data_IF_075250617576
#
_entry.id   IF_075250617576
#
_cell.length_a   1.000
_cell.length_b   1.000
_cell.length_c   1.000
_cell.angle_alpha   90.00
_cell.angle_beta   90.00
_cell.angle_gamma   90.00
#
_symmetry.space_group_name_H-M   'P 1'
#
loop_
_entity.id
_entity.type
_entity.pdbx_description
1 polymer ?
#
# COMPACT_ATOMS: atom_id res chain seq x y z
N UNK A 1 10.12 14.93 -23.07
CA UNK A 1 9.64 14.52 -22.33
C UNK A 1 7.81 14.97 -21.49
N UNK A 2 7.18 14.30 -22.05
CA UNK A 2 5.86 14.43 -21.85
C UNK A 2 5.72 15.23 -20.44
N UNK A 3 6.31 15.23 -19.59
CA UNK A 3 6.12 15.68 -18.50
C UNK A 3 6.94 16.54 -17.55
N UNK A 4 6.03 17.97 -17.41
CA UNK A 4 6.76 18.80 -16.90
C UNK A 4 7.69 18.99 -15.63
N UNK A 5 7.68 18.09 -14.81
CA UNK A 5 8.74 17.06 -13.98
C UNK A 5 8.54 16.29 -13.82
N UNK A 6 10.38 15.46 -13.84
CA UNK A 6 10.74 14.39 -13.19
C UNK A 6 9.60 13.80 -11.90
N UNK A 7 8.68 14.10 -11.14
CA UNK A 7 8.12 13.44 -10.15
C UNK A 7 6.72 13.80 -10.67
N UNK A 8 6.46 13.53 -11.83
CA UNK A 8 5.00 13.71 -12.30
C UNK A 8 4.29 12.51 -12.54
N UNK A 9 5.23 11.24 -12.91
CA UNK A 9 4.86 10.49 -13.50
C UNK A 9 4.44 9.10 -12.67
N UNK A 10 2.95 8.86 -12.68
CA UNK A 10 2.89 7.54 -11.88
C UNK A 10 3.26 6.14 -12.22
N UNK A 11 3.73 5.83 -10.71
CA UNK A 11 4.79 4.62 -11.23
C UNK A 11 3.90 3.26 -10.42
N UNK A 12 4.10 1.87 -10.99
CA UNK A 12 2.94 0.85 -10.10
C UNK A 12 3.34 -0.36 -10.91
N UNK A 13 3.91 -1.60 -9.71
CA UNK A 13 3.87 -2.87 -10.40
C UNK A 13 2.49 -3.39 -11.28
N UNK A 14 1.80 -2.93 -10.44
CA UNK A 14 0.16 -4.06 -10.83
C UNK A 14 -1.03 -2.79 -10.85
N UNK A 15 -1.45 -2.80 -11.67
CA UNK A 15 -3.35 -2.18 -11.13
C UNK A 15 -4.44 -3.45 -11.43
N UNK A 16 -5.74 -2.59 -11.94
CA UNK A 16 -6.75 -3.45 -12.00
C UNK A 16 -7.05 -4.55 -12.77
N UNK A 17 -6.33 -3.75 -13.97
CA UNK A 17 -6.40 -4.40 -15.29
C UNK A 17 -5.04 -5.78 -15.60
N UNK A 18 -4.65 -5.68 -14.31
CA UNK A 18 -3.23 -7.25 -14.36
C UNK A 18 -3.73 -7.90 -13.01
N UNK A 19 -3.25 -9.32 -13.02
CA UNK A 19 -2.93 -10.35 -11.92
C UNK A 19 -2.04 -9.45 -10.59
N UNK A 20 -1.80 -9.82 -9.34
CA UNK A 20 -1.44 -9.43 -8.67
C UNK A 20 0.32 -10.02 -8.82
N UNK A 21 1.22 -9.44 -8.85
CA UNK A 21 2.44 -9.53 -9.23
C UNK A 21 3.08 -11.21 -8.58
N UNK A 22 2.80 -11.36 -7.49
CA UNK A 22 2.25 -12.44 -7.00
C UNK A 22 2.06 -13.43 -7.71
N UNK A 23 1.25 -13.62 -7.97
CA UNK A 23 0.40 -14.30 -8.95
C UNK A 23 1.32 -14.09 -10.56
N UNK A 24 1.60 -13.39 -11.16
CA UNK A 24 2.01 -13.42 -12.00
C UNK A 24 3.25 -13.78 -12.45
N UNK A 25 4.26 -13.76 -11.08
CA UNK A 25 5.42 -14.53 -10.70
C UNK A 25 5.55 -15.87 -10.66
N UNK A 26 4.32 -16.35 -9.91
CA UNK A 26 4.05 -18.12 -9.57
C UNK A 26 3.97 -18.51 -10.99
N UNK A 27 2.76 -18.18 -11.92
CA UNK A 27 2.10 -18.62 -13.21
C UNK A 27 2.68 -18.65 -14.59
N UNK A 28 3.80 -17.23 -14.48
CA UNK A 28 4.17 -17.37 -15.78
C UNK A 28 5.88 -17.19 -15.75
N UNK A 29 6.45 -17.39 -14.79
CA UNK A 29 7.79 -17.31 -14.28
C UNK A 29 8.18 -18.25 -13.88
N UNK A 30 7.26 -19.26 -13.20
CA UNK A 30 7.56 -20.51 -12.43
C UNK A 30 8.26 -20.38 -11.39
N UNK A 31 8.36 -19.06 -10.28
CA UNK A 31 9.24 -18.84 -9.12
C UNK A 31 8.16 -19.85 -8.15
N UNK A 32 8.62 -20.29 -7.32
CA UNK A 32 8.29 -20.31 -6.13
C UNK A 32 7.33 -19.22 -5.10
N UNK A 33 6.18 -19.27 -4.61
CA UNK A 33 6.04 -18.38 -4.17
C UNK A 33 6.76 -17.55 -3.15
N UNK A 34 7.78 -18.30 -2.14
CA UNK A 34 8.71 -17.75 -1.36
C UNK A 34 9.46 -16.95 -2.35
N UNK A 35 9.79 -17.15 -3.29
CA UNK A 35 10.82 -16.74 -4.05
C UNK A 35 10.07 -15.13 -4.82
N UNK A 36 8.59 -15.20 -5.05
CA UNK A 36 7.93 -14.80 -5.62
C UNK A 36 7.76 -13.24 -4.50
N UNK A 37 7.49 -13.54 -3.33
CA UNK A 37 7.45 -12.75 -2.40
C UNK A 37 8.96 -11.89 -1.80
N UNK A 38 9.58 -12.43 -1.99
CA UNK A 38 11.04 -12.10 -1.68
C UNK A 38 11.04 -11.06 -2.94
N UNK A 39 11.33 -11.13 -4.10
CA UNK A 39 11.20 -10.56 -5.25
C UNK A 39 10.10 -8.91 -4.97
N UNK A 40 8.97 -9.80 -4.77
CA UNK A 40 8.28 -8.78 -4.16
C UNK A 40 8.46 -7.30 -3.76
N UNK A 41 9.30 -7.99 -2.07
CA UNK A 41 9.95 -7.02 -1.41
C UNK A 41 10.94 -5.74 -2.26
N UNK A 42 11.53 -6.40 -3.33
CA UNK A 42 12.62 -5.81 -3.55
C UNK A 42 12.15 -5.06 -4.74
N UNK A 43 10.69 -5.08 -5.28
CA UNK A 43 10.04 -4.34 -6.64
C UNK A 43 9.80 -3.32 -5.82
N UNK A 44 9.00 -3.51 -4.35
CA UNK A 44 8.21 -2.24 -3.48
C UNK A 44 9.65 -1.38 -3.21
N UNK A 45 10.84 -1.83 -2.78
CA UNK A 45 11.66 -1.00 -2.56
C UNK A 45 12.57 -0.11 -3.84
N UNK A 46 12.40 -0.52 -5.24
CA UNK A 46 12.42 0.07 -6.11
C UNK A 46 11.53 1.00 -6.41
N UNK A 47 10.17 0.56 -6.64
CA UNK A 47 9.01 1.70 -6.91
C UNK A 47 8.76 2.52 -5.67
N UNK A 48 9.02 2.20 -4.70
CA UNK A 48 9.05 3.88 -3.24
C UNK A 48 10.46 4.28 -3.48
N UNK A 49 11.81 4.04 -3.99
CA UNK A 49 12.60 4.65 -4.39
C UNK A 49 12.92 5.32 -5.77
N UNK A 50 12.37 5.27 -6.59
CA UNK A 50 11.88 5.61 -7.57
C UNK A 50 11.64 6.70 -8.24
N UNK A 51 11.84 7.44 -9.13
CA UNK A 51 11.72 9.08 -9.45
C UNK A 51 9.75 8.87 -9.59
N UNK A 52 8.94 9.49 -9.50
CA UNK A 52 7.58 9.79 -9.99
C UNK A 52 6.78 9.16 -8.32
N UNK A 53 5.49 9.04 -8.82
CA UNK A 53 4.51 9.42 -7.09
C UNK A 53 4.21 7.39 -7.71
N UNK A 54 4.65 6.83 -6.34
CA UNK A 54 4.23 5.19 -6.39
C UNK A 54 2.99 5.21 -6.16
N UNK A 55 2.17 4.36 -6.80
CA UNK A 55 1.00 3.82 -6.81
C UNK A 55 0.68 2.41 -6.28
N UNK A 56 0.19 2.01 -5.22
CA UNK A 56 0.07 0.71 -4.40
C UNK A 56 -1.45 0.15 -5.38
N UNK A 57 -1.60 -1.41 -5.68
CA UNK A 57 -3.20 -1.77 -5.77
C UNK A 57 -3.32 -2.54 -4.38
N UNK A 58 -4.84 -2.22 -4.25
CA UNK A 58 -5.61 -2.98 -2.94
C UNK A 58 -4.63 -4.33 -2.70
N UNK A 59 -4.43 -4.51 -1.35
CA UNK A 59 -3.64 -5.90 -1.22
C UNK A 59 -2.39 -6.16 -1.40
N UNK A 60 -1.61 -5.42 -2.14
CA UNK A 60 -0.14 -5.75 -2.93
C UNK A 60 0.80 -5.34 -1.87
N UNK A 61 0.43 -4.49 -0.43
CA UNK A 61 1.10 -4.05 0.25
C UNK A 61 1.08 -5.31 1.52
N UNK A 62 0.67 -6.31 1.21
CA UNK A 62 0.39 -7.27 2.20
C UNK A 62 0.54 -9.14 1.88
N UNK A 63 1.18 -8.39 0.85
CA UNK A 63 1.26 -9.75 -0.29
C UNK A 63 -0.07 -11.11 -0.69
N UNK A 64 -0.94 -10.32 -1.16
CA UNK A 64 -2.24 -10.52 -1.49
C UNK A 64 -2.12 -11.47 -2.91
N UNK A 65 -2.09 -12.64 -2.90
CA UNK A 65 -1.89 -13.68 -4.07
C UNK A 65 -3.62 -13.76 -4.82
N UNK A 66 -3.52 -12.83 -6.15
CA UNK A 66 -5.09 -12.91 -6.66
C UNK A 66 -4.75 -13.03 -8.28
N UNK A 67 -5.33 -13.93 -9.01
CA UNK A 67 -5.16 -14.09 -10.67
C UNK A 67 -6.48 -13.82 -11.02
N UNK A 68 -6.37 -14.52 -12.34
CA UNK A 68 -7.79 -14.65 -13.28
C UNK A 68 -7.84 -16.64 -13.25
N UNK A 69 -8.94 -16.81 -12.65
CA UNK A 69 -9.27 -18.12 -13.16
C UNK A 69 -10.26 -18.48 -14.36
N UNK A 70 -9.59 -19.36 -15.01
CA UNK A 70 -9.62 -19.90 -16.50
C UNK A 70 -11.10 -20.83 -15.96
N UNK A 71 -12.19 -20.31 -15.37
CA UNK A 71 -13.82 -21.07 -14.92
C UNK A 71 -14.23 -22.07 -15.72
N UNK A 72 -14.09 -21.57 -17.30
CA UNK A 72 -14.99 -21.83 -18.49
C UNK A 72 -13.86 -23.11 -18.94
N UNK A 73 -12.62 -23.21 -19.26
CA UNK A 73 -11.73 -24.06 -19.24
C UNK A 73 -11.27 -23.63 -20.81
N UNK A 74 -11.24 -22.57 -21.05
CA UNK A 74 -11.08 -22.30 -22.88
C UNK A 74 -9.38 -21.38 -22.97
N UNK A 75 -8.90 -21.86 -21.62
CA UNK A 75 -7.53 -21.27 -21.64
C UNK A 75 -7.37 -19.79 -22.05
N UNK A 76 -8.23 -19.49 -21.91
CA UNK A 76 -8.59 -17.88 -22.56
C UNK A 76 -8.67 -17.04 -21.06
N UNK A 77 -7.38 -16.01 -19.89
CA UNK A 77 -7.62 -16.00 -19.02
C UNK A 77 -8.07 -14.37 -19.14
N UNK A 78 -7.83 -13.66 -20.14
CA UNK A 78 -8.55 -12.79 -20.79
C UNK A 78 -10.05 -12.23 -20.54
N UNK A 79 -10.89 -13.37 -20.46
CA UNK A 79 -12.27 -13.24 -20.17
C UNK A 79 -12.78 -13.15 -18.91
N UNK A 80 -11.70 -13.58 -18.16
CA UNK A 80 -11.72 -13.34 -16.26
C UNK A 80 -11.46 -12.22 -16.13
N UNK A 81 -11.08 -11.37 -16.24
CA UNK A 81 -10.61 -9.89 -15.92
C UNK A 81 -11.66 -9.16 -14.96
N UNK A 82 -12.92 -9.75 -15.50
CA UNK A 82 -14.16 -9.31 -14.81
C UNK A 82 -15.02 -9.69 -13.43
N UNK A 83 -14.24 -11.17 -12.96
CA UNK A 83 -14.26 -11.78 -12.23
C UNK A 83 -14.39 -10.85 -10.65
N UNK A 84 -15.14 -11.59 -10.14
CA UNK A 84 -15.35 -11.13 -8.59
C UNK A 84 -14.06 -11.49 -7.46
N UNK A 85 -13.34 -10.52 -7.32
CA UNK A 85 -11.82 -10.84 -6.91
C UNK A 85 -11.59 -9.93 -5.49
N UNK A 86 -12.52 -10.58 -3.98
CA UNK A 86 -12.69 -10.32 -2.73
C UNK A 86 -10.99 -10.07 -2.04
N UNK A 87 -10.98 -8.62 -1.51
CA UNK A 87 -9.48 -8.49 -0.37
C UNK A 87 -9.50 -9.40 0.30
N UNK A 88 -8.49 -10.38 0.45
CA UNK A 88 -8.26 -11.16 1.28
C UNK A 88 -7.58 -10.71 2.54
N UNK A 89 -8.69 -10.21 3.29
CA UNK A 89 -7.80 -9.41 4.60
C UNK A 89 -7.70 -10.75 5.72
N UNK A 90 -7.64 -11.57 5.73
CA UNK A 90 -7.13 -12.42 7.03
C UNK A 90 -5.59 -12.63 6.69
N UNK A 91 -4.95 -12.36 4.91
CA UNK A 91 -3.46 -12.57 5.39
C UNK A 91 -2.35 -11.38 6.58
N UNK A 92 -3.48 -10.81 7.15
CA UNK A 92 -2.88 -9.57 7.93
C UNK A 92 -2.77 -10.15 9.22
N UNK A 93 -3.59 -11.78 9.63
CA UNK A 93 -3.05 -12.15 10.86
C UNK A 93 -2.03 -13.37 10.39
N UNK A 94 -1.37 -13.19 8.99
CA UNK A 94 -0.42 -14.37 9.06
C UNK A 94 0.74 -13.39 9.08
N UNK A 95 2.04 -14.27 9.54
CA UNK A 95 3.37 -13.68 9.53
C UNK A 95 3.81 -13.44 8.47
N UNK A 96 3.32 -13.86 7.34
CA UNK A 96 3.58 -13.26 6.01
C UNK A 96 2.84 -11.93 5.44
N UNK A 97 1.73 -11.76 5.50
CA UNK A 97 0.95 -10.76 5.70
C UNK A 97 1.27 -9.46 6.06
N UNK A 98 2.07 -9.83 7.46
CA UNK A 98 2.79 -8.95 8.39
C UNK A 98 3.75 -8.70 8.11
N UNK A 99 4.50 -9.22 7.65
CA UNK A 99 6.28 -9.41 6.87
C UNK A 99 6.51 -8.31 5.79
N UNK A 100 5.22 -8.35 4.91
CA UNK A 100 4.92 -7.63 3.72
C UNK A 100 4.47 -6.41 4.26
N UNK A 101 3.39 -6.12 4.93
CA UNK A 101 3.09 -4.54 5.46
C UNK A 101 3.92 -4.28 5.91
N UNK A 102 5.00 -4.92 7.10
CA UNK A 102 6.08 -3.97 7.69
C UNK A 102 6.83 -3.46 6.48
N UNK A 103 6.85 -3.99 5.46
CA UNK A 103 7.81 -3.45 4.31
C UNK A 103 7.66 -2.55 3.84
N UNK A 104 6.38 -2.91 3.53
CA UNK A 104 5.67 -1.67 2.63
C UNK A 104 5.76 -0.01 3.62
N UNK A 105 5.00 -0.27 4.49
CA UNK A 105 4.98 0.34 5.79
C UNK A 105 6.03 1.72 5.88
N UNK A 106 7.09 0.58 6.55
CA UNK A 106 9.06 1.51 6.31
C UNK A 106 9.13 2.23 4.99
N UNK A 107 8.51 1.97 4.01
CA UNK A 107 8.94 2.28 2.31
C UNK A 107 7.88 3.77 2.65
N UNK A 108 7.06 3.25 2.65
CA UNK A 108 6.11 4.66 2.97
C UNK A 108 6.55 5.36 3.74
N UNK A 109 6.50 5.78 5.04
CA UNK A 109 7.16 6.24 6.54
C UNK A 109 8.11 6.74 5.71
N UNK A 110 9.29 6.14 5.09
CA UNK A 110 10.60 6.64 4.83
C UNK A 110 10.27 7.83 3.85
N UNK A 111 9.72 7.28 2.78
CA UNK A 111 9.36 8.41 1.50
C UNK A 111 8.31 9.70 1.82
N UNK A 112 7.84 9.42 2.81
CA UNK A 112 6.70 10.67 3.64
C UNK A 112 7.73 11.32 4.19
N UNK A 113 8.92 10.64 4.62
CA UNK A 113 9.50 11.53 5.82
C UNK A 113 10.86 12.09 5.25
N UNK A 114 11.37 11.47 4.35
CA UNK A 114 12.20 12.15 3.56
C UNK A 114 12.24 13.23 2.47
N UNK A 115 12.30 14.53 2.75
CA UNK A 115 12.13 15.44 1.88
C UNK A 115 12.96 15.16 0.11
N UNK A 116 14.38 14.38 0.55
CA UNK A 116 15.14 14.36 -1.10
C UNK A 116 14.44 13.58 -2.19
N UNK A 117 13.33 12.74 -1.73
CA UNK A 117 12.33 11.75 -2.60
C UNK A 117 11.46 12.73 -3.36
N UNK A 118 11.38 14.12 -2.85
CA UNK A 118 10.14 14.38 -3.56
C UNK A 118 10.78 16.19 -4.19
N UNK A 119 11.55 16.78 -3.31
CA UNK A 119 11.61 17.93 -3.40
C UNK A 119 13.57 18.57 -4.13
N UNK A 120 14.12 16.86 -3.41
CA UNK A 120 15.26 16.58 -3.93
C UNK A 120 15.96 16.53 -5.83
N UNK A 121 17.37 16.55 -5.66
CA UNK A 121 18.10 16.30 -7.15
C UNK A 121 17.98 14.89 -6.69
N UNK A 122 18.07 14.41 -8.30
CA UNK A 122 18.47 13.05 -8.68
C UNK A 122 19.43 12.63 -8.79
N UNK A 123 20.32 11.66 -8.58
CA UNK A 123 21.48 11.42 -9.26
C UNK A 123 21.62 9.99 -9.01
N UNK A 124 21.91 9.83 -10.76
CA UNK A 124 22.47 8.74 -11.51
C UNK A 124 24.04 8.29 -11.15
N UNK A 125 24.28 7.19 -9.37
CA UNK A 125 25.49 7.51 -9.14
C UNK A 125 26.50 6.48 -9.98
N UNK A 126 25.93 5.69 -10.49
CA UNK A 126 26.65 4.22 -10.89
C UNK A 126 26.12 3.31 -11.51
N UNK A 127 26.67 2.73 -12.17
CA UNK A 127 26.05 1.52 -13.39
C UNK A 127 26.88 0.21 -13.30
N UNK A 128 26.54 -1.12 -12.36
CA UNK A 128 27.48 -1.64 -12.47
C UNK A 128 27.06 -2.43 -13.74
N UNK A 129 27.34 -2.37 -14.71
CA UNK A 129 26.33 -3.23 -15.56
C UNK A 129 26.64 -4.54 -15.98
N UNK A 130 27.98 -5.38 -15.69
CA UNK A 130 28.02 -6.50 -15.79
C UNK A 130 28.15 -7.44 -14.48
N UNK A 131 27.51 -6.79 -13.45
CA UNK A 131 27.01 -7.68 -12.31
C UNK A 131 25.44 -6.92 -12.29
N UNK A 132 25.04 -6.55 -12.93
CA UNK A 132 23.21 -5.72 -12.57
C UNK A 132 23.32 -5.35 -11.82
N UNK A 133 23.54 -4.12 -11.14
CA UNK A 133 24.03 -3.61 -9.97
C UNK A 133 23.42 -2.04 -10.85
N UNK A 134 22.79 -1.00 -9.86
CA UNK A 134 22.99 0.97 -10.07
C UNK A 134 23.15 0.66 -8.29
N UNK A 135 23.65 1.97 -8.67
CA UNK A 135 23.51 2.90 -7.14
C UNK A 135 22.63 4.18 -7.77
N UNK A 136 22.34 4.74 -7.26
CA UNK A 136 21.55 5.97 -7.47
C UNK A 136 21.04 6.47 -5.95
N UNK A 137 20.69 8.17 -5.99
CA UNK A 137 20.76 8.87 -4.59
C UNK A 137 19.84 9.96 -4.99
N UNK A 138 19.31 10.69 -4.01
CA UNK A 138 18.45 11.84 -3.73
C UNK A 138 19.50 13.04 -2.87
N UNK A 139 19.17 13.76 -2.92
CA UNK A 139 19.78 15.07 -1.80
C UNK A 139 19.00 16.00 -2.08
N UNK A 140 18.55 16.92 -1.13
CA UNK A 140 17.71 17.71 -0.94
C UNK A 140 18.21 19.11 -0.49
N UNK A 141 18.68 19.83 -0.99
CA UNK A 141 19.67 20.94 -1.65
C UNK A 141 18.89 22.13 -1.47
N UNK A 142 17.76 21.97 -0.56
CA UNK A 142 16.78 23.18 -0.35
C UNK A 142 17.93 24.34 0.74
N UNK A 143 17.83 25.63 1.10
CA UNK A 143 18.58 26.42 1.68
C UNK A 143 18.13 26.13 2.87
N UNK A 144 16.93 25.67 4.03
CA UNK A 144 16.38 25.53 4.84
C UNK A 144 16.09 24.19 5.41
N UNK A 145 16.89 23.15 5.00
CA UNK A 145 16.48 21.74 4.88
C UNK A 145 17.94 21.36 5.55
N UNK A 146 17.54 20.09 5.77
CA UNK A 146 18.07 19.30 7.01
C UNK A 146 19.87 18.56 6.47
N UNK A 147 19.68 18.76 5.08
CA UNK A 147 20.59 18.36 4.61
C UNK A 147 20.22 16.90 3.90
N UNK A 148 19.50 16.38 3.75
CA UNK A 148 18.34 15.15 3.83
C UNK A 148 18.73 14.33 2.56
N UNK A 149 19.81 13.15 2.49
CA UNK A 149 19.88 12.36 1.73
C UNK A 149 19.88 10.67 1.77
N UNK A 150 19.40 10.01 0.44
CA UNK A 150 19.11 9.07 -0.01
C UNK A 150 20.60 7.76 -0.80
N UNK A 151 20.84 7.27 -0.63
CA UNK A 151 21.14 6.21 -1.40
C UNK A 151 21.15 4.63 -1.26
N UNK A 152 21.00 4.35 -2.89
CA UNK A 152 20.06 3.10 -2.94
C UNK A 152 21.37 2.00 -3.86
N UNK A 153 21.32 1.07 -3.33
CA UNK A 153 22.43 -0.08 -3.90
C UNK A 153 21.33 -1.10 -4.40
N UNK A 154 21.01 -1.11 -5.69
CA UNK A 154 19.79 -2.49 -6.02
C UNK A 154 20.83 -3.75 -6.95
N UNK A 155 20.80 -4.82 -6.37
CA UNK A 155 21.10 -5.68 -7.65
C UNK A 155 20.34 -6.48 -7.89
N UNK A 156 20.02 -6.43 -9.16
CA UNK A 156 18.87 -7.20 -10.02
C UNK A 156 19.36 -8.71 -10.61
N UNK A 157 20.66 -9.26 -9.94
CA UNK A 157 20.99 -9.97 -11.20
C UNK A 157 19.89 -11.21 -9.95
N UNK A 158 20.54 -12.43 -10.46
CA UNK A 158 20.15 -13.44 -9.49
C UNK A 158 21.36 -14.17 -8.60
N UNK A 159 22.11 -13.68 -8.72
CA UNK A 159 23.17 -13.97 -7.64
C UNK A 159 23.82 -12.36 -6.23
N UNK A 160 24.05 -13.20 -5.59
CA UNK A 160 24.74 -12.08 -4.38
C UNK A 160 25.88 -11.04 -5.62
N UNK A 161 26.33 -10.27 -5.32
CA UNK A 161 27.31 -9.05 -6.08
C UNK A 161 28.12 -8.57 -4.86
N UNK A 162 29.52 -8.18 -4.90
CA UNK A 162 30.21 -7.63 -4.39
C UNK A 162 30.74 -6.56 -5.40
N UNK A 163 30.20 -5.22 -5.34
CA UNK A 163 30.89 -4.41 -5.69
C UNK A 163 31.97 -3.51 -4.78
N UNK A 164 32.95 -2.90 -5.60
CA UNK A 164 33.84 -2.17 -5.04
C UNK A 164 33.94 -0.53 -5.87
N UNK A 165 34.27 0.20 -4.53
CA UNK A 165 34.21 1.43 -4.73
C UNK A 165 32.49 2.13 -4.71
N UNK A 166 31.59 1.64 -4.13
CA UNK A 166 30.46 2.25 -4.08
C UNK A 166 30.22 3.58 -3.68
N UNK A 167 29.79 4.65 -4.43
CA UNK A 167 29.60 5.94 -4.22
C UNK A 167 28.45 6.13 -3.48
N UNK A 168 28.64 7.47 -2.55
CA UNK A 168 27.58 8.02 -1.93
C UNK A 168 27.89 9.29 -1.71
N UNK A 169 26.52 10.44 -1.42
CA UNK A 169 26.51 11.63 -2.12
C UNK A 169 27.22 12.85 -0.82
N UNK A 170 27.72 11.69 0.22
CA UNK A 170 29.05 12.63 0.98
C UNK A 170 29.22 11.50 2.25
N UNK A 171 30.16 12.49 2.78
CA UNK A 171 30.96 11.37 3.62
C UNK A 171 30.19 11.78 5.05
N UNK A 172 30.40 10.40 6.09
CA UNK A 172 29.76 10.32 7.53
C UNK A 172 29.33 9.36 7.67
N UNK A 173 28.46 9.10 8.53
CA UNK A 173 27.55 7.63 9.07
C UNK A 173 26.65 7.78 8.54
N UNK A 174 26.06 6.75 7.98
CA UNK A 174 24.92 6.32 6.95
C UNK A 174 24.28 5.02 7.15
N UNK A 175 22.99 4.74 7.87
CA UNK A 175 22.41 3.76 8.05
C UNK A 175 20.90 3.49 7.27
N UNK A 176 21.09 1.82 7.42
CA UNK A 176 20.24 1.15 6.20
C UNK A 176 18.75 1.27 6.62
N UNK A 177 18.06 2.05 5.93
CA UNK A 177 16.99 2.78 6.83
C UNK A 177 15.60 1.28 6.92
N UNK A 178 15.91 0.18 6.27
CA UNK A 178 15.43 -1.37 6.13
C UNK A 178 15.56 -1.84 7.25
N UNK A 179 16.49 -1.79 7.44
CA UNK A 179 17.62 -2.76 8.73
C UNK A 179 18.74 -2.02 9.77
N UNK A 180 18.09 -1.01 10.20
CA UNK A 180 19.08 -0.19 11.15
C UNK A 180 19.83 -0.60 12.17
N UNK A 181 20.24 -2.16 12.02
CA UNK A 181 21.25 -2.59 12.89
C UNK A 181 22.80 -2.46 11.60
N UNK A 182 22.76 -2.16 10.48
CA UNK A 182 23.37 -2.07 9.66
C UNK A 182 23.73 -0.58 9.52
N UNK A 183 24.97 -0.71 9.81
CA UNK A 183 25.52 1.20 9.63
C UNK A 183 26.70 1.38 9.33
N UNK A 184 26.84 2.31 8.39
CA UNK A 184 28.29 2.33 7.82
C UNK A 184 28.80 3.55 7.96
N UNK A 185 30.13 3.84 7.65
CA UNK A 185 30.61 4.96 7.49
C UNK A 185 31.69 5.47 6.51
N UNK A 186 31.11 6.62 5.77
CA UNK A 186 31.55 6.75 4.47
C UNK A 186 32.65 8.17 4.74
N UNK A 187 33.85 7.29 4.19
CA UNK A 187 35.17 8.58 4.48
C UNK A 187 34.96 9.79 3.43
N UNK A 188 36.12 10.70 3.43
CA UNK A 188 36.04 12.00 2.61
C UNK A 188 36.17 11.87 1.12
N UNK A 189 36.80 10.81 0.87
CA UNK A 189 36.30 10.86 -0.59
C UNK A 189 34.92 10.06 -1.33
N UNK A 190 33.76 10.12 0.05
CA UNK A 190 32.61 9.66 -0.36
C UNK A 190 32.51 8.36 -1.06
N UNK A 191 33.44 6.99 -1.06
CA UNK A 191 33.31 5.99 -1.21
C UNK A 191 33.06 5.11 0.16
N UNK A 192 32.70 4.10 -0.77
CA UNK A 192 32.29 2.34 0.87
C UNK A 192 33.48 1.75 -0.47
N UNK A 193 34.45 1.23 0.42
CA UNK A 193 35.35 0.28 -0.21
C UNK A 193 34.69 -0.71 -0.82
N UNK A 194 34.05 -1.76 0.08
CA UNK A 194 33.58 -3.07 -0.71
C UNK A 194 32.09 -3.71 -0.16
N UNK A 195 30.78 -3.62 -0.56
CA UNK A 195 29.52 -3.79 -0.19
C UNK A 195 29.04 -5.30 -0.93
N UNK A 196 28.43 -5.87 0.23
CA UNK A 196 28.12 -7.26 -0.63
C UNK A 196 26.60 -7.27 -0.61
N UNK A 197 25.88 -7.09 -1.57
CA UNK A 197 24.39 -6.95 -1.86
C UNK A 197 23.52 -8.56 -2.30
N UNK A 198 22.49 -8.78 -1.46
CA UNK A 198 22.37 -10.01 -1.58
C UNK A 198 21.12 -10.11 -3.25
N UNK A 199 21.39 -11.38 -3.92
CA UNK A 199 20.15 -11.26 -4.82
C UNK A 199 19.41 -10.78 -5.27
N UNK A 200 18.56 -9.89 -5.89
CA UNK A 200 17.32 -9.65 -5.94
C UNK A 200 17.03 -8.64 -4.80
N UNK A 201 17.09 -7.95 -4.27
CA UNK A 201 17.89 -6.71 -3.31
C UNK A 201 17.96 -5.76 -3.54
N UNK A 202 17.49 -4.92 -2.90
CA UNK A 202 18.23 -3.58 -2.61
C UNK A 202 18.27 -2.95 -1.10
N UNK A 203 19.28 -2.36 -1.12
CA UNK A 203 19.38 -1.38 0.47
C UNK A 203 19.46 0.49 0.03
N UNK A 204 18.67 0.34 0.83
CA UNK A 204 18.25 1.92 1.12
C UNK A 204 18.98 2.68 2.15
N UNK A 205 20.52 3.33 1.99
CA UNK A 205 20.94 4.17 3.18
C UNK A 205 20.02 5.73 3.00
N UNK A 206 20.67 5.98 4.47
CA UNK A 206 19.88 7.55 4.98
C UNK A 206 21.51 7.94 5.69
N UNK A 207 21.64 9.65 5.12
CA UNK A 207 22.21 10.08 6.25
C UNK A 207 21.83 10.27 7.71
N UNK A 208 20.65 9.48 7.99
CA UNK A 208 20.29 9.79 9.25
C UNK A 208 19.32 8.68 9.66
N UNK A 209 19.08 8.26 10.71
CA UNK A 209 18.24 7.45 11.29
C UNK A 209 16.69 8.04 11.57
N UNK A 210 16.07 7.53 10.55
CA UNK A 210 14.33 7.78 10.24
C UNK A 210 14.02 7.28 11.54
N UNK A 211 13.97 6.04 11.82
CA UNK A 211 13.50 5.29 13.02
C UNK A 211 12.13 4.73 12.84
N UNK A 212 12.10 3.86 11.15
CA UNK A 212 11.69 3.68 11.21
C UNK A 212 10.57 2.49 11.27
N UNK A 213 10.75 2.27 12.54
CA UNK A 213 10.15 1.17 13.66
C UNK A 213 8.48 1.26 13.39
N UNK A 214 7.97 -0.11 13.11
CA UNK A 214 6.78 0.32 13.26
C UNK A 214 6.33 -0.24 14.27
N UNK A 215 5.20 0.07 15.15
CA UNK A 215 5.20 -0.63 16.69
C UNK A 215 4.77 -2.11 15.74
N UNK A 216 5.37 -2.98 16.77
CA UNK A 216 4.61 -4.31 16.42
C UNK A 216 3.28 -4.81 16.51
N UNK A 217 2.64 -4.04 17.17
CA UNK A 217 1.40 -3.85 16.91
C UNK A 217 0.59 -2.85 16.31
N UNK A 218 0.67 -3.20 14.79
CA UNK A 218 -0.66 -3.35 13.88
C UNK A 218 -1.51 -4.41 15.24
N UNK A 219 -2.77 -3.48 15.97
CA UNK A 219 -3.45 -4.16 16.67
C UNK A 219 -3.94 -4.76 15.07
N UNK A 220 -4.31 -6.47 15.42
CA UNK A 220 -4.72 -6.95 14.09
C UNK A 220 -6.21 -6.74 13.89
N UNK A 221 -6.43 -6.39 12.32
CA UNK A 221 -7.58 -5.40 11.59
C UNK A 221 -8.59 -5.82 12.71
N UNK A 222 -8.91 -4.96 13.35
CA UNK A 222 -9.50 -5.57 15.17
C UNK A 222 -10.79 -6.23 14.40
N UNK A 223 -10.99 -7.89 15.01
CA UNK A 223 -12.07 -8.79 15.21
C UNK A 223 -13.06 -8.26 15.80
N UNK A 224 -13.50 -7.00 15.71
CA UNK A 224 -14.08 -6.24 16.93
C UNK A 224 -15.74 -6.15 15.81
N UNK A 225 -15.67 -5.73 14.54
CA UNK A 225 -16.53 -5.72 13.29
C UNK A 225 -16.49 -6.15 12.34
N UNK A 226 -16.86 -6.62 11.68
CA UNK A 226 -17.34 -6.23 9.75
C UNK A 226 -18.57 -6.37 9.45
N UNK A 227 -18.19 -5.18 8.35
CA UNK A 227 -19.58 -4.96 7.59
C UNK A 227 -19.83 -5.94 6.55
N UNK A 228 -20.32 -6.59 6.61
CA UNK A 228 -21.00 -8.05 5.87
C UNK A 228 -21.50 -7.68 4.43
N UNK A 229 -22.83 -6.87 4.19
CA UNK A 229 -22.77 -6.47 2.82
C UNK A 229 -23.96 -4.77 3.33
N UNK A 230 -24.34 -3.89 2.33
CA UNK A 230 -25.53 -2.52 2.20
C UNK A 230 -26.29 -3.42 0.83
N UNK A 231 -27.55 -3.55 1.19
CA UNK A 231 -28.19 -4.48 0.08
C UNK A 231 -29.63 -3.86 -0.19
N UNK A 232 -30.44 -3.59 -0.65
CA UNK A 232 -29.95 -3.50 -2.36
C UNK A 232 -29.16 -2.38 -2.25
N UNK A 233 -28.07 -2.98 -3.39
CA UNK A 233 -26.99 -1.69 -3.94
C UNK A 233 -26.99 -1.77 -5.20
N UNK A 234 -27.62 -0.97 -6.40
CA UNK A 234 -28.31 -0.04 -5.72
C UNK A 234 -29.30 -0.11 -4.95
N UNK A 235 -30.11 0.54 -4.40
CA UNK A 235 -30.75 1.03 -3.22
C UNK A 235 -32.17 1.73 -3.59
N UNK A 236 -33.46 1.54 -3.56
CA UNK A 236 -34.59 2.42 -3.54
C UNK A 236 -35.09 2.65 -2.25
N UNK A 237 -35.74 3.60 -1.46
CA UNK A 237 -36.54 3.67 -0.66
C UNK A 237 -35.83 3.18 0.78
N UNK A 238 -35.32 2.23 0.62
CA UNK A 238 -34.24 1.62 1.90
C UNK A 238 -33.22 0.71 1.45
N UNK A 239 -32.18 1.17 2.57
CA UNK A 239 -30.79 0.06 2.46
C UNK A 239 -30.98 -0.52 4.19
N UNK A 240 -30.40 -1.99 3.64
CA UNK A 240 -30.16 -2.37 4.71
C UNK A 240 -28.67 -2.80 4.94
N UNK A 241 -28.17 -2.47 6.21
CA UNK A 241 -26.61 -2.57 6.59
C UNK A 241 -26.49 -3.90 6.84
N UNK A 242 -26.21 -4.47 6.72
CA UNK A 242 -25.57 -5.96 7.59
C UNK A 242 -24.04 -5.81 7.87
N UNK A 243 -24.02 -6.13 9.27
CA UNK A 243 -22.74 -6.03 9.98
C UNK A 243 -22.25 -7.19 11.36
N UNK A 244 -21.05 -7.40 11.32
CA UNK A 244 -21.12 -9.03 12.15
C UNK A 244 -19.93 -8.43 13.47
N UNK A 245 -19.81 -8.68 14.81
CA UNK A 245 -19.79 -8.42 15.95
C UNK A 245 -19.03 -9.17 16.50
N UNK A 246 -17.62 -9.43 17.02
CA UNK A 246 -17.06 -10.29 17.52
C UNK A 246 -16.73 -10.17 19.39
N UNK A 247 -16.75 -8.66 19.52
CA UNK A 247 -17.17 -8.23 20.79
C UNK A 247 -17.93 -7.47 21.28
N UNK A 248 -18.60 -7.06 22.16
CA UNK A 248 -19.11 -5.98 22.93
C UNK A 248 -18.70 -4.75 22.85
N UNK A 249 -19.75 -4.15 21.88
CA UNK A 249 -19.38 -2.75 21.44
C UNK A 249 -19.99 -1.71 21.16
N UNK A 250 -19.89 -0.65 21.46
CA UNK A 250 -21.21 0.32 20.63
C UNK A 250 -20.52 0.41 19.37
N UNK A 251 -21.85 0.69 18.87
CA UNK A 251 -21.51 0.91 17.24
C UNK A 251 -22.14 2.39 16.56
N UNK A 252 -21.71 3.09 15.86
CA UNK A 252 -21.82 4.61 15.57
C UNK A 252 -21.91 4.15 13.88
N UNK A 253 -23.20 4.22 13.39
CA UNK A 253 -23.42 4.31 12.26
C UNK A 253 -23.69 5.53 11.48
N UNK A 254 -22.95 6.44 10.41
CA UNK A 254 -23.17 7.91 10.31
C UNK A 254 -23.39 7.83 8.34
N UNK A 255 -24.17 7.96 7.88
CA UNK A 255 -23.83 8.18 6.23
C UNK A 255 -23.62 9.69 5.64
N UNK A 256 -22.50 10.04 4.93
CA UNK A 256 -22.38 11.04 4.50
C UNK A 256 -22.57 11.44 2.84
N UNK A 257 -22.76 12.55 1.92
CA UNK A 257 -22.73 12.79 0.60
C UNK A 257 -21.49 12.96 0.19
N UNK A 258 -21.60 12.69 -1.13
CA UNK A 258 -19.98 13.05 -1.80
C UNK A 258 -19.29 14.29 -1.22
N UNK A 259 -19.85 15.65 -0.31
CA UNK A 259 -19.24 16.41 -0.39
C UNK A 259 -18.31 15.69 1.54
N UNK A 260 -18.95 14.76 2.04
CA UNK A 260 -18.62 14.60 3.18
C UNK A 260 -19.66 15.37 4.46
N UNK A 261 -20.49 15.72 3.95
CA UNK A 261 -21.60 16.31 4.86
C UNK A 261 -22.25 15.29 5.37
N UNK A 262 -22.70 15.58 6.45
CA UNK A 262 -23.40 14.19 7.55
C UNK A 262 -24.89 14.32 6.84
N UNK A 263 -25.37 12.80 6.66
CA UNK A 263 -26.61 12.93 6.46
C UNK A 263 -27.51 12.44 6.94
N UNK A 264 -26.96 11.48 7.46
CA UNK A 264 -28.12 10.61 8.84
C UNK A 264 -26.63 10.06 9.63
N UNK A 265 -27.15 10.30 10.75
CA UNK A 265 -26.69 9.54 12.73
C UNK A 265 -27.47 8.50 13.25
N UNK A 266 -26.68 7.47 13.36
CA UNK A 266 -27.73 6.42 14.13
C UNK A 266 -27.25 6.72 15.79
N UNK A 267 -27.79 6.95 16.37
CA UNK A 267 -27.71 6.32 18.03
C UNK A 267 -27.01 5.21 18.33
N UNK A 268 -26.12 5.20 19.34
CA UNK A 268 -25.36 4.05 19.41
C UNK A 268 -26.10 3.31 20.15
N UNK A 269 -25.92 2.11 20.20
CA UNK A 269 -26.47 1.37 21.32
C UNK A 269 -24.94 0.30 21.89
N UNK A 270 -25.03 -0.45 22.55
CA UNK A 270 -24.79 -1.70 23.09
C UNK A 270 -24.98 -2.50 22.37
N UNK A 271 -23.91 -3.56 21.17
CA UNK A 271 -24.24 -4.23 20.46
C UNK A 271 -23.65 -5.76 21.23
N UNK A 272 -23.83 -6.76 21.22
CA UNK A 272 -23.35 -7.86 21.51
C UNK A 272 -22.44 -8.79 20.30
N UNK A 273 -22.03 -9.82 20.71
CA UNK A 273 -21.50 -10.59 19.49
C UNK A 273 -22.20 -11.28 18.46
N UNK A 274 -21.93 -11.33 17.25
CA UNK A 274 -23.38 -11.53 16.30
C UNK A 274 -23.37 -10.88 14.85
N UNK A 275 -24.47 -11.50 14.25
CA UNK A 275 -24.56 -10.57 13.01
C UNK A 275 -25.74 -9.64 13.38
N UNK A 276 -25.47 -7.95 12.84
CA UNK A 276 -26.68 -7.24 13.20
C UNK A 276 -26.97 -6.56 11.83
N UNK A 277 -27.93 -6.18 11.96
CA UNK A 277 -28.73 -5.37 11.01
C UNK A 277 -29.17 -4.03 11.00
N UNK A 278 -28.94 -2.99 10.50
CA UNK A 278 -29.31 -1.48 10.48
C UNK A 278 -29.97 -1.24 9.11
N UNK A 279 -31.28 -0.48 9.42
CA UNK A 279 -32.08 0.13 8.11
C UNK A 279 -31.89 1.45 7.89
N UNK A 280 -31.12 1.98 6.74
CA UNK A 280 -31.78 3.43 6.44
C UNK A 280 -32.99 3.49 5.34
N UNK A 281 -33.78 4.60 5.73
CA UNK A 281 -35.06 5.12 5.30
C UNK A 281 -34.78 5.86 4.11
N UNK A 282 -33.38 6.09 3.53
CA UNK A 282 -33.04 7.16 2.87
C UNK A 282 -33.71 8.66 3.29
N UNK A 283 -33.71 8.81 4.54
CA UNK A 283 -34.10 9.99 5.14
C UNK A 283 -32.87 10.31 5.77
N UNK A 284 -32.62 11.71 5.67
CA UNK A 284 -31.91 12.69 6.73
C UNK A 284 -32.20 13.00 7.44
N UNK A 285 -31.29 13.35 8.92
CA UNK A 285 -31.79 13.68 10.34
C UNK A 285 -32.79 14.36 10.67
N UNK A 286 -33.46 15.34 9.51
CA UNK A 286 -34.13 15.91 9.75
C UNK A 286 -36.00 15.54 9.05
N UNK A 287 -35.88 13.74 8.79
CA UNK A 287 -37.25 13.33 8.31
C UNK A 287 -37.09 13.62 6.83
N UNK A 288 -36.72 14.24 6.13
CA UNK A 288 -36.34 14.78 4.61
C UNK A 288 -35.93 13.32 3.94
N UNK A 289 -36.23 13.86 2.78
CA UNK A 289 -35.94 12.66 1.68
C UNK A 289 -35.00 13.10 1.30
N UNK A 290 -33.92 12.49 1.04
CA UNK A 290 -32.49 12.79 0.37
C UNK A 290 -32.71 12.48 -1.31
N UNK A 291 -31.52 13.17 -2.09
CA UNK A 291 -31.49 12.88 -3.28
C UNK A 291 -30.72 11.48 -3.97
N UNK A 292 -31.16 11.40 -5.05
CA UNK A 292 -30.14 10.47 -5.89
C UNK A 292 -28.86 10.85 -5.82
N UNK A 293 -27.98 9.81 -5.55
CA UNK A 293 -26.61 10.26 -5.47
C UNK A 293 -25.74 8.79 -4.70
N UNK A 294 -23.91 9.03 -4.92
CA UNK A 294 -23.66 8.45 -3.71
C UNK A 294 -23.65 8.84 -2.38
N UNK A 295 -23.87 7.54 -1.76
CA UNK A 295 -23.48 8.10 0.00
C UNK A 295 -22.39 6.82 0.50
N UNK A 296 -21.68 7.53 0.92
CA UNK A 296 -20.62 6.67 2.04
C UNK A 296 -21.43 6.56 3.58
N UNK A 297 -21.43 5.36 3.66
CA UNK A 297 -21.56 4.52 5.45
C UNK A 297 -20.42 4.26 5.70
N UNK A 298 -19.99 4.77 7.35
CA UNK A 298 -19.69 4.66 7.85
C UNK A 298 -19.83 3.98 9.22
N UNK A 299 -19.22 2.93 9.51
CA UNK A 299 -19.86 2.36 10.74
C UNK A 299 -18.50 2.41 11.81
N UNK A 300 -18.66 2.88 13.08
CA UNK A 300 -17.11 2.87 13.68
C UNK A 300 -17.48 2.31 14.79
N UNK A 301 -16.75 2.01 15.68
CA UNK A 301 -16.43 1.52 17.74
C UNK A 301 -15.65 2.68 18.03
N UNK A 302 -15.53 2.51 19.08
CA UNK A 302 -14.38 3.63 20.21
C UNK A 302 -13.21 3.73 19.02
N UNK A 303 -12.47 2.45 18.92
CA UNK A 303 -11.29 2.30 18.62
C UNK A 303 -10.88 1.65 16.60
N UNK A 304 -12.12 2.17 16.21
CA UNK A 304 -11.91 1.52 14.49
C UNK A 304 -13.32 1.88 14.28
N UNK A 305 -12.81 2.49 12.27
CA UNK A 305 -14.11 2.99 11.58
C UNK A 305 -13.71 2.03 10.30
N UNK A 306 -15.07 1.40 9.35
CA UNK A 306 -14.90 0.93 8.20
C UNK A 306 -15.82 1.94 7.52
N UNK A 307 -15.62 2.37 6.14
CA UNK A 307 -16.41 3.07 5.46
C UNK A 307 -17.06 2.32 4.06
N UNK A 308 -18.10 2.15 3.29
CA UNK A 308 -18.80 1.73 2.66
C UNK A 308 -19.32 2.80 1.31
N UNK A 309 -19.06 2.52 0.72
CA UNK A 309 -20.11 3.18 -0.71
C UNK A 309 -20.90 2.62 -1.04
N UNK A 310 -22.36 3.09 -1.45
CA UNK A 310 -23.84 2.97 -1.58
C UNK A 310 -24.31 4.16 -2.56
N UNK A 311 -25.24 3.35 -3.60
CA UNK A 311 -25.81 4.18 -4.40
C UNK A 311 -26.92 3.81 -4.71
N UNK A 312 -27.82 4.80 -5.27
CA UNK A 312 -29.57 4.47 -5.18
C UNK A 312 -29.92 4.58 -6.48
N UNK A 313 -30.76 3.66 -7.26
CA UNK A 313 -31.00 3.05 -8.40
C UNK A 313 -32.01 4.57 -8.92
N UNK A 314 -31.94 4.91 -10.00
CA UNK A 314 -32.26 6.01 -10.74
C UNK A 314 -33.88 5.36 -10.83
N UNK A 315 -35.21 6.22 -10.62
CA UNK A 315 -36.85 5.68 -10.93
C UNK A 315 -36.36 5.69 -12.28
N UNK A 316 -36.89 4.57 -12.47
CA UNK A 316 -37.07 3.91 -14.15
C UNK A 316 -38.84 5.43 -14.23
N UNK A 317 -38.43 6.28 -15.47
CA UNK A 317 -39.37 6.83 -15.68
C UNK A 317 -40.72 5.71 -15.95
N UNK A 318 -41.97 6.06 -15.49
CA UNK A 318 -42.95 5.55 -15.66
C UNK A 318 -43.12 6.60 -17.37
#
# INVERSE_FOLDING_TARGET
DPYNSRTQAVKYMVSHDEQSILQEMVTFNSYSIEEARSRDKFYATILFTSLGIPMLFQGQEFGLQTGWDDDNNNGNYDDEKLQYRPVDWSLLNTDIGQSHLEHYSKLAKLRKSNPAFYEGTFYDLYRYTSQKVIVYGYKDESPNNNDDQVVVVANFSSLERTIENVPFLSSGIWYDALNPTNVITIDEDNYYDEYSIPAKSAIVFTNRDYQLAIPSSYESVPDQFQLVECYPNPFNGKLNIRYHINNVSNIYATIYDLSGKVIKSFESEPKYPGQHQLIWDTKNNNGDAVATGLYFISLSSKNLSLIHISEPTRPTPI
#
